data_IF_980969418907
#
_entry.id   IF_980969418907
#
_cell.length_a   1.000
_cell.length_b   1.000
_cell.length_c   1.000
_cell.angle_alpha   90.00
_cell.angle_beta   90.00
_cell.angle_gamma   90.00
#
_symmetry.space_group_name_H-M   'P 1'
#
loop_
_entity.id
_entity.type
_entity.pdbx_description
1 polymer ?
#
# COMPACT_ATOMS: atom_id res chain seq x y z
N UNK A 1 52.30 30.65 -26.30
CA UNK A 1 52.21 31.80 -25.48
C UNK A 1 50.76 31.22 -24.42
N UNK A 2 50.82 31.28 -23.06
CA UNK A 2 49.56 30.49 -22.14
C UNK A 2 49.66 29.28 -21.78
N UNK A 3 50.22 28.71 -20.78
CA UNK A 3 50.04 29.00 -19.01
C UNK A 3 49.43 27.47 -19.09
N UNK A 4 50.20 26.14 -18.59
CA UNK A 4 50.65 26.26 -16.79
C UNK A 4 49.58 25.82 -16.26
N UNK A 5 49.55 24.29 -16.03
CA UNK A 5 49.34 23.26 -14.97
C UNK A 5 49.82 23.41 -13.74
N UNK A 6 48.41 23.09 -12.55
CA UNK A 6 48.93 23.47 -10.90
C UNK A 6 48.52 22.18 -10.57
N UNK A 7 49.42 21.67 -10.48
CA UNK A 7 49.45 20.48 -9.42
C UNK A 7 48.99 20.82 -7.91
N UNK A 8 47.99 20.86 -7.34
CA UNK A 8 47.48 21.17 -6.28
C UNK A 8 47.68 19.90 -5.09
N UNK A 9 49.18 19.73 -4.94
CA UNK A 9 49.44 17.99 -3.83
C UNK A 9 48.69 19.04 -2.77
N UNK A 10 47.82 18.74 -1.58
CA UNK A 10 47.70 19.29 -0.46
C UNK A 10 47.65 18.13 0.96
N UNK A 11 49.00 17.97 1.43
CA UNK A 11 49.35 17.37 2.31
C UNK A 11 49.16 18.27 3.47
N UNK A 12 47.56 17.80 4.28
CA UNK A 12 47.32 18.04 5.52
C UNK A 12 47.28 16.57 6.85
N UNK A 13 48.43 16.52 7.39
CA UNK A 13 48.89 15.36 8.29
C UNK A 13 48.69 16.17 9.43
N UNK A 14 47.58 16.62 9.96
CA UNK A 14 47.63 17.17 11.25
C UNK A 14 47.38 16.08 12.48
N UNK A 15 48.69 15.56 13.22
CA UNK A 15 48.31 14.32 14.15
C UNK A 15 47.48 15.17 15.10
N UNK A 16 46.14 14.78 15.44
CA UNK A 16 44.96 15.00 16.40
C UNK A 16 45.50 14.28 17.12
N UNK A 17 46.02 13.89 18.44
CA UNK A 17 46.26 13.51 19.86
C UNK A 17 44.72 13.43 20.48
N UNK A 18 44.22 12.37 20.54
CA UNK A 18 43.23 12.76 21.12
C UNK A 18 43.40 13.32 22.43
N UNK A 19 42.76 14.21 23.01
CA UNK A 19 43.11 14.81 24.17
C UNK A 19 41.66 14.20 24.98
N UNK A 20 41.74 12.86 26.06
CA UNK A 20 40.42 12.77 26.86
C UNK A 20 40.59 13.29 27.98
N UNK A 21 39.21 14.10 27.43
CA UNK A 21 38.59 15.20 28.24
C UNK A 21 37.78 14.00 29.29
N UNK A 22 38.46 14.71 30.92
CA UNK A 22 37.60 13.39 31.88
C UNK A 22 36.01 13.77 31.51
N UNK A 23 35.62 12.87 31.92
CA UNK A 23 33.94 12.87 31.54
C UNK A 23 33.46 12.34 32.97
N UNK A 24 32.62 12.71 33.61
CA UNK A 24 32.19 12.41 34.87
C UNK A 24 30.60 12.00 34.83
N UNK A 25 30.44 10.81 35.53
CA UNK A 25 29.31 9.82 35.37
C UNK A 25 28.19 11.34 36.10
N UNK A 26 26.73 11.53 35.37
CA UNK A 26 25.95 11.71 36.28
C UNK A 26 24.73 10.83 36.75
N UNK A 27 24.10 11.52 38.10
CA UNK A 27 23.31 10.62 38.47
C UNK A 27 21.89 9.72 37.78
N UNK A 28 21.77 10.32 36.27
CA UNK A 28 20.95 9.14 35.79
C UNK A 28 21.92 8.13 34.48
N UNK A 29 23.15 7.67 35.26
CA UNK A 29 23.98 6.69 34.57
C UNK A 29 24.49 7.64 33.27
N UNK A 30 24.09 8.84 32.49
CA UNK A 30 24.46 9.17 31.44
C UNK A 30 26.34 10.09 31.56
N UNK A 31 26.78 9.48 31.15
CA UNK A 31 28.30 10.39 30.65
C UNK A 31 28.23 12.03 30.27
N UNK A 32 28.60 12.73 31.03
CA UNK A 32 28.71 14.07 30.61
C UNK A 32 30.10 14.69 30.48
N UNK A 33 30.54 15.83 30.04
CA UNK A 33 31.40 16.82 29.86
C UNK A 33 31.08 17.81 30.84
N UNK A 34 32.55 18.22 31.47
CA UNK A 34 32.94 18.92 32.83
C UNK A 34 32.09 20.10 33.17
N UNK A 35 31.33 19.89 34.22
CA UNK A 35 30.25 21.12 34.73
C UNK A 35 30.48 22.30 34.26
N UNK A 36 29.57 22.80 33.96
CA UNK A 36 29.62 24.47 33.38
C UNK A 36 29.58 25.30 34.33
N UNK A 37 30.51 26.36 34.64
CA UNK A 37 30.91 27.48 35.94
C UNK A 37 29.71 27.81 36.69
N UNK A 38 28.60 27.98 35.35
CA UNK A 38 27.15 28.78 35.74
C UNK A 38 26.02 28.41 36.13
N UNK A 39 26.57 27.18 37.06
CA UNK A 39 25.52 26.40 37.92
C UNK A 39 24.54 25.71 36.98
N UNK A 40 24.46 25.51 35.42
CA UNK A 40 23.89 24.86 34.61
C UNK A 40 24.35 23.70 34.44
N UNK A 41 23.43 22.60 34.34
CA UNK A 41 23.30 21.72 33.95
C UNK A 41 24.54 21.31 32.58
N UNK A 42 25.67 20.33 32.82
CA UNK A 42 26.46 19.85 31.34
C UNK A 42 25.25 19.39 30.85
N UNK A 43 25.95 19.54 29.27
CA UNK A 43 25.18 19.07 28.36
C UNK A 43 25.38 17.57 27.97
N UNK A 44 24.71 16.85 27.50
CA UNK A 44 24.65 15.41 27.23
C UNK A 44 25.57 15.30 25.89
N UNK A 45 26.56 14.17 26.09
CA UNK A 45 27.70 13.67 25.41
C UNK A 45 26.66 13.57 23.97
N UNK A 46 26.90 13.95 22.98
CA UNK A 46 26.19 13.77 21.66
C UNK A 46 26.37 12.06 21.14
N UNK A 47 25.44 11.24 20.75
CA UNK A 47 25.36 9.79 20.89
C UNK A 47 26.96 9.26 19.95
N UNK A 48 27.72 10.22 19.12
CA UNK A 48 28.77 9.75 18.63
C UNK A 48 29.90 9.41 19.82
N UNK A 49 30.04 10.45 20.93
CA UNK A 49 31.03 10.34 21.70
C UNK A 49 31.02 9.74 23.09
N UNK A 50 29.56 9.51 23.56
CA UNK A 50 29.26 8.36 24.45
C UNK A 50 29.34 7.08 24.17
N UNK A 51 30.51 6.54 25.41
CA UNK A 51 31.41 5.73 25.43
C UNK A 51 30.11 4.15 25.42
N UNK A 52 28.84 4.39 25.90
CA UNK A 52 27.89 3.55 25.79
C UNK A 52 27.13 3.17 24.26
N UNK A 53 26.74 3.80 24.05
CA UNK A 53 26.65 4.22 22.33
C UNK A 53 27.96 3.93 21.04
N UNK A 54 28.82 4.16 21.58
CA UNK A 54 30.47 3.14 21.17
C UNK A 54 30.41 2.03 21.40
N UNK A 55 30.32 1.73 22.44
CA UNK A 55 30.59 0.13 22.24
C UNK A 55 29.20 -0.71 21.60
N UNK A 56 27.80 -0.23 21.71
CA UNK A 56 26.90 -0.98 20.95
C UNK A 56 27.14 -0.92 19.69
N UNK A 57 27.51 0.48 18.88
CA UNK A 57 27.87 0.17 18.19
C UNK A 57 29.50 -0.71 17.77
N UNK A 58 30.31 -1.10 18.37
CA UNK A 58 31.24 -1.77 18.52
C UNK A 58 31.02 -3.13 18.89
N UNK A 59 30.18 -3.47 19.48
CA UNK A 59 29.27 -5.37 19.02
C UNK A 59 28.54 -5.41 17.73
N UNK A 60 27.72 -4.54 17.05
CA UNK A 60 27.49 -4.87 15.65
C UNK A 60 28.53 -4.78 14.35
N UNK A 61 29.42 -4.05 15.03
CA UNK A 61 30.82 -3.50 13.72
C UNK A 61 31.88 -5.06 14.18
N UNK A 62 31.99 -5.65 15.52
CA UNK A 62 32.95 -6.94 15.54
C UNK A 62 32.50 -7.92 14.67
N UNK A 63 33.45 -8.65 13.91
CA UNK A 63 33.27 -9.96 12.79
C UNK A 63 33.06 -10.73 14.05
N UNK A 64 31.86 -11.57 13.87
CA UNK A 64 31.64 -12.73 14.79
C UNK A 64 32.51 -13.76 14.60
N UNK A 65 33.59 -13.88 15.70
CA UNK A 65 34.49 -14.63 15.59
C UNK A 65 34.48 -16.60 14.78
N UNK A 66 35.13 -16.33 13.64
CA UNK A 66 35.45 -17.39 12.60
C UNK A 66 35.86 -18.45 13.43
N UNK A 67 34.58 -19.59 13.97
CA UNK A 67 35.16 -20.85 14.35
C UNK A 67 36.16 -21.19 13.52
N UNK A 68 37.13 -21.16 14.24
CA UNK A 68 38.35 -22.28 13.36
C UNK A 68 37.78 -23.60 13.13
N UNK A 69 36.66 -23.81 12.40
CA UNK A 69 36.86 -25.55 12.17
C UNK A 69 38.03 -26.56 12.00
N UNK A 70 38.22 -27.24 13.37
CA UNK A 70 39.36 -27.99 13.55
C UNK A 70 39.09 -28.70 11.94
N UNK A 71 40.02 -28.10 11.12
CA UNK A 71 40.66 -29.03 9.75
C UNK A 71 41.92 -29.93 10.02
N UNK A 72 41.97 -30.83 11.11
CA UNK A 72 43.55 -31.69 10.74
C UNK A 72 42.78 -33.21 10.14
N UNK A 73 42.72 -33.50 9.01
CA UNK A 73 43.07 -34.67 8.56
C UNK A 73 44.04 -35.64 9.20
N UNK A 74 42.94 -36.87 9.53
CA UNK A 74 43.24 -38.00 8.64
C UNK A 74 44.44 -38.39 8.71
N UNK A 75 45.36 -39.75 9.40
CA UNK A 75 46.64 -40.79 9.23
C UNK A 75 45.78 -41.78 9.61
N UNK A 76 45.42 -42.65 8.70
CA UNK A 76 45.15 -44.29 9.03
C UNK A 76 44.43 -44.65 10.08
N UNK A 77 42.89 -45.66 9.34
CA UNK A 77 42.71 -46.99 9.88
C UNK A 77 42.88 -47.23 11.54
N UNK A 78 42.10 -47.57 12.29
CA UNK A 78 41.81 -48.57 13.24
C UNK A 78 40.26 -48.63 13.65
N UNK A 79 39.53 -49.73 13.46
CA UNK A 79 38.33 -49.99 14.13
C UNK A 79 38.85 -50.38 15.54
N UNK A 80 37.96 -49.71 16.56
CA UNK A 80 37.56 -49.92 17.61
C UNK A 80 36.21 -49.02 18.25
N UNK A 81 35.29 -50.10 18.38
CA UNK A 81 34.03 -49.17 18.93
C UNK A 81 34.93 -49.03 20.46
N UNK A 82 33.93 -47.87 21.07
CA UNK A 82 33.59 -48.32 22.41
C UNK A 82 32.58 -46.69 22.79
N UNK A 83 31.61 -47.53 23.45
CA UNK A 83 30.36 -46.72 24.03
C UNK A 83 31.12 -45.44 25.32
N UNK A 84 30.51 -44.66 25.72
CA UNK A 84 30.40 -43.44 26.35
C UNK A 84 31.18 -41.80 26.27
N UNK A 85 30.60 -41.43 25.37
CA UNK A 85 30.31 -40.20 25.74
C UNK A 85 29.27 -39.58 25.31
N UNK A 86 28.22 -39.30 26.07
CA UNK A 86 26.67 -39.16 25.64
C UNK A 86 27.15 -37.21 26.05
N UNK A 87 27.39 -36.38 24.95
CA UNK A 87 26.61 -35.08 24.97
C UNK A 87 27.62 -34.26 23.67
N UNK A 88 26.94 -33.41 23.09
CA UNK A 88 27.11 -32.71 22.15
C UNK A 88 26.88 -33.37 21.13
N UNK A 89 26.89 -34.53 20.10
CA UNK A 89 26.50 -34.49 18.89
C UNK A 89 25.15 -34.42 18.37
N UNK A 90 24.97 -32.34 18.38
CA UNK A 90 23.61 -32.09 17.84
C UNK A 90 24.05 -31.59 16.35
N UNK A 91 24.75 -32.62 15.76
CA UNK A 91 24.63 -32.67 14.19
C UNK A 91 23.86 -33.92 13.22
N UNK A 92 23.04 -33.84 14.16
CA UNK A 92 21.10 -34.53 13.04
C UNK A 92 20.53 -32.78 12.23
N UNK A 93 20.84 -31.88 12.80
CA UNK A 93 19.90 -30.81 12.68
C UNK A 93 19.99 -30.10 11.25
N UNK A 94 21.37 -30.42 10.60
CA UNK A 94 21.39 -30.08 9.05
C UNK A 94 20.45 -30.89 8.16
N UNK A 95 20.29 -31.97 8.19
CA UNK A 95 19.38 -32.74 7.21
C UNK A 95 17.72 -32.13 7.64
N UNK A 96 17.22 -32.50 8.97
CA UNK A 96 15.95 -31.92 9.72
C UNK A 96 15.50 -30.33 9.34
N UNK A 97 16.77 -29.61 9.33
CA UNK A 97 16.17 -27.93 8.87
C UNK A 97 16.01 -27.84 7.62
N UNK A 98 17.08 -28.87 6.47
CA UNK A 98 17.31 -28.71 5.07
C UNK A 98 15.20 -29.14 4.68
N UNK A 99 14.76 -29.95 5.57
CA UNK A 99 13.79 -30.53 4.98
C UNK A 99 12.35 -29.92 5.83
N UNK A 100 12.93 -28.07 6.82
CA UNK A 100 11.92 -28.03 6.95
C UNK A 100 11.30 -26.96 6.32
N UNK A 101 9.40 -26.94 5.89
CA UNK A 101 9.31 -25.98 4.72
C UNK A 101 9.78 -24.90 5.13
N UNK A 102 9.25 -24.39 6.59
CA UNK A 102 9.30 -23.08 6.91
C UNK A 102 10.71 -22.53 6.89
N UNK A 103 11.89 -23.08 6.89
CA UNK A 103 12.85 -22.57 6.71
C UNK A 103 13.59 -23.01 5.00
N UNK A 104 12.68 -23.39 3.93
CA UNK A 104 13.05 -23.46 2.85
C UNK A 104 11.93 -21.92 2.33
N UNK A 105 10.86 -21.89 2.99
CA UNK A 105 9.79 -20.69 2.99
C UNK A 105 10.78 -19.20 3.01
N UNK A 106 11.62 -19.29 3.94
CA UNK A 106 12.11 -17.81 4.17
C UNK A 106 13.76 -18.01 3.11
N UNK A 107 13.88 -19.18 2.85
CA UNK A 107 15.23 -19.22 2.10
C UNK A 107 14.76 -18.50 0.70
N UNK A 108 13.67 -18.48 0.12
CA UNK A 108 12.93 -18.51 -0.65
C UNK A 108 13.50 -16.38 -1.35
N UNK A 109 13.73 -16.61 -2.27
CA UNK A 109 14.31 -14.74 -2.76
C UNK A 109 12.77 -14.06 -2.04
N UNK A 110 13.69 -13.04 -1.33
CA UNK A 110 12.65 -11.84 -1.06
C UNK A 110 12.42 -11.34 -2.23
N UNK A 111 10.69 -11.25 -2.59
CA UNK A 111 10.27 -10.40 -3.89
C UNK A 111 9.58 -8.97 -2.61
N UNK A 112 8.72 -8.25 -3.77
CA UNK A 112 8.13 -7.17 -3.29
C UNK A 112 6.07 -7.59 -3.15
N UNK A 113 5.34 -7.26 -2.82
CA UNK A 113 4.10 -8.11 -3.41
C UNK A 113 3.46 -6.56 -3.79
N UNK A 114 3.22 -6.69 -5.04
CA UNK A 114 2.47 -5.48 -6.18
C UNK A 114 1.35 -4.84 -5.03
N UNK A 115 0.74 -5.55 -4.12
CA UNK A 115 -0.66 -5.08 -3.44
C UNK A 115 -0.32 -4.07 -2.14
N UNK A 116 0.60 -4.77 -1.70
CA UNK A 116 0.70 -3.88 -0.08
C UNK A 116 2.26 -3.19 0.08
N UNK A 117 2.98 -3.66 -0.61
CA UNK A 117 4.33 -3.00 -0.82
C UNK A 117 5.31 -3.78 -0.05
N UNK A 118 4.65 -5.09 0.67
CA UNK A 118 5.27 -5.71 1.53
C UNK A 118 6.10 -6.53 1.03
N UNK A 119 7.94 -6.55 1.43
CA UNK A 119 8.85 -7.19 1.04
C UNK A 119 8.88 -8.55 1.99
N UNK A 120 8.34 -9.61 1.13
CA UNK A 120 8.35 -10.99 1.59
C UNK A 120 9.26 -12.10 1.21
N UNK A 121 9.28 -13.06 1.40
CA UNK A 121 10.33 -14.30 0.58
C UNK A 121 8.87 -14.70 -0.89
N UNK A 122 9.18 -15.33 -1.77
CA UNK A 122 8.54 -15.56 -2.70
C UNK A 122 7.46 -16.93 -2.31
N UNK A 123 7.92 -17.64 -1.23
CA UNK A 123 6.86 -18.86 -0.71
C UNK A 123 6.01 -18.19 -0.32
N UNK A 124 5.62 -16.93 -0.09
CA UNK A 124 4.36 -16.37 0.47
C UNK A 124 3.50 -15.40 -0.12
N UNK A 125 4.08 -15.31 -1.69
CA UNK A 125 3.50 -14.69 -3.07
C UNK A 125 2.76 -16.19 -4.14
N UNK A 126 1.38 -15.21 -4.45
CA UNK A 126 1.30 -15.98 -5.59
C UNK A 126 1.96 -15.17 -6.94
N UNK A 127 2.21 -15.89 -7.71
CA UNK A 127 2.60 -15.08 -9.31
C UNK A 127 1.39 -15.14 -9.80
N UNK A 128 0.77 -13.66 -10.67
CA UNK A 128 -0.34 -13.60 -11.42
C UNK A 128 0.39 -13.01 -12.28
N UNK A 129 -0.27 -13.96 -13.82
CA UNK A 129 -0.31 -13.74 -15.06
C UNK A 129 -1.21 -12.64 -15.69
N UNK A 130 -0.68 -11.56 -16.60
CA UNK A 130 -1.63 -11.37 -16.86
C UNK A 130 -2.27 -11.87 -18.17
N UNK A 131 -3.39 -11.97 -18.29
CA UNK A 131 -3.92 -12.82 -19.52
C UNK A 131 -4.28 -11.45 -20.25
N UNK A 132 -4.53 -11.54 -21.43
CA UNK A 132 -5.44 -9.95 -22.77
C UNK A 132 -5.37 -9.10 -22.22
N UNK A 133 -4.16 -8.63 -21.20
CA UNK A 133 -3.84 -7.28 -20.57
C UNK A 133 -5.63 -6.57 -19.70
N UNK A 134 -6.13 -7.74 -19.22
CA UNK A 134 -7.60 -7.42 -18.61
C UNK A 134 -7.48 -8.26 -17.38
N UNK A 135 -6.86 -9.51 -17.33
CA UNK A 135 -7.23 -10.60 -16.26
C UNK A 135 -5.76 -10.56 -15.21
N UNK A 136 -6.30 -10.73 -14.18
CA UNK A 136 -4.91 -11.57 -13.90
C UNK A 136 -5.33 -12.49 -12.85
N UNK A 137 -4.57 -13.85 -13.51
CA UNK A 137 -5.21 -15.15 -13.47
C UNK A 137 -3.47 -15.88 -12.46
N UNK A 138 -3.85 -16.12 -11.04
CA UNK A 138 -3.03 -16.79 -10.62
C UNK A 138 -1.87 -18.27 -11.54
N UNK A 139 -0.91 -17.66 -11.68
CA UNK A 139 0.00 -18.85 -12.21
C UNK A 139 0.02 -20.15 -11.59
N UNK A 140 -0.46 -20.84 -11.90
CA UNK A 140 -0.64 -22.50 -11.29
C UNK A 140 1.15 -23.03 -11.00
N UNK A 141 1.65 -23.14 -10.33
CA UNK A 141 3.29 -23.67 -10.28
C UNK A 141 2.70 -25.05 -11.33
N UNK A 142 1.74 -25.97 -11.61
CA UNK A 142 1.98 -26.93 -12.32
C UNK A 142 1.64 -26.19 -13.72
N UNK A 143 2.31 -25.29 -14.44
CA UNK A 143 2.99 -25.33 -15.68
C UNK A 143 2.37 -25.29 -16.63
N UNK A 144 0.77 -25.53 -16.73
CA UNK A 144 -0.45 -26.03 -17.96
C UNK A 144 -0.55 -24.50 -18.88
N UNK A 145 -0.80 -23.47 -17.95
CA UNK A 145 -1.36 -22.56 -18.39
C UNK A 145 -0.23 -21.44 -19.02
N UNK A 146 0.98 -21.83 -18.57
CA UNK A 146 2.56 -21.03 -19.08
C UNK A 146 2.87 -21.69 -20.36
N UNK A 147 2.63 -22.66 -20.79
CA UNK A 147 2.94 -23.88 -22.29
C UNK A 147 1.79 -22.70 -23.22
N UNK A 148 0.77 -22.37 -22.98
CA UNK A 148 -0.15 -21.85 -23.97
C UNK A 148 0.45 -20.70 -24.57
N UNK A 149 0.89 -20.04 -23.75
CA UNK A 149 1.85 -18.61 -23.88
C UNK A 149 3.14 -18.49 -24.11
N UNK A 150 3.81 -19.65 -24.27
CA UNK A 150 5.29 -19.82 -24.64
C UNK A 150 5.65 -19.82 -25.94
N UNK A 151 4.68 -20.01 -27.02
CA UNK A 151 4.51 -20.26 -28.55
C UNK A 151 3.89 -19.07 -29.13
N UNK A 152 3.55 -17.70 -28.01
CA UNK A 152 3.33 -16.94 -29.06
C UNK A 152 4.78 -16.25 -29.60
N UNK A 153 4.70 -16.20 -30.48
CA UNK A 153 5.92 -15.72 -31.44
C UNK A 153 6.70 -14.53 -31.48
N UNK A 154 6.17 -13.53 -30.71
CA UNK A 154 6.05 -11.76 -30.66
C UNK A 154 5.58 -11.48 -29.63
N UNK A 155 6.75 -10.58 -28.09
CA UNK A 155 6.69 -10.08 -27.44
C UNK A 155 7.04 -10.41 -26.17
N UNK A 156 8.03 -9.98 -25.49
CA UNK A 156 8.73 -9.80 -23.88
C UNK A 156 8.11 -10.91 -23.25
N UNK A 157 8.97 -11.39 -22.57
CA UNK A 157 7.93 -12.12 -21.12
C UNK A 157 7.34 -11.22 -20.34
N UNK A 158 5.75 -12.02 -20.44
CA UNK A 158 4.88 -11.33 -19.39
C UNK A 158 5.68 -10.97 -18.22
N UNK A 159 5.44 -9.56 -17.53
CA UNK A 159 5.90 -9.43 -16.32
C UNK A 159 5.16 -10.15 -15.00
N UNK A 160 5.39 -10.98 -14.62
CA UNK A 160 5.03 -11.97 -13.80
C UNK A 160 4.84 -11.28 -12.27
N UNK A 161 3.06 -10.31 -11.78
CA UNK A 161 3.76 -9.64 -11.02
C UNK A 161 3.66 -10.59 -9.93
N UNK A 162 3.29 -10.26 -8.63
CA UNK A 162 3.39 -11.65 -6.72
C UNK A 162 2.43 -10.60 -6.38
N UNK A 163 1.28 -11.17 -5.30
CA UNK A 163 0.85 -10.89 -4.61
C UNK A 163 0.72 -11.84 -2.93
N UNK A 164 0.59 -11.30 -2.42
CA UNK A 164 0.29 -12.10 -0.83
C UNK A 164 -0.33 -13.18 -1.29
N UNK A 165 0.03 -14.12 -0.85
CA UNK A 165 -0.60 -15.65 -0.16
C UNK A 165 -1.49 -15.73 0.69
N UNK A 166 -2.19 -14.62 1.07
CA UNK A 166 -3.40 -14.58 2.21
C UNK A 166 -4.79 -14.78 1.88
N UNK A 167 -5.37 -15.46 1.95
CA UNK A 167 -6.89 -15.86 2.38
C UNK A 167 -7.46 -14.42 2.14
N UNK A 168 -7.91 -13.40 2.87
CA UNK A 168 -8.46 -12.29 2.62
C UNK A 168 -7.53 -11.36 1.26
N UNK A 169 -6.88 -11.39 1.01
CA UNK A 169 -5.97 -11.45 -0.39
C UNK A 169 -6.73 -11.95 -1.46
N UNK A 170 -6.38 -13.12 -1.47
CA UNK A 170 -7.29 -14.33 -2.28
C UNK A 170 -8.38 -13.99 -3.17
N UNK A 171 -9.61 -14.31 -1.67
CA UNK A 171 -10.69 -13.99 -1.98
C UNK A 171 -11.27 -12.91 -2.22
N UNK A 172 -10.04 -11.86 -2.03
CA UNK A 172 -10.17 -10.53 -2.86
C UNK A 172 -9.84 -10.29 -3.90
N UNK A 173 -9.71 -11.42 -4.43
CA UNK A 173 -8.70 -11.21 -6.04
C UNK A 173 -10.25 -11.99 -6.29
N UNK A 174 -10.76 -12.89 -6.02
CA UNK A 174 -11.73 -13.90 -6.76
C UNK A 174 -12.89 -13.78 -6.70
N UNK A 175 -13.76 -12.68 -6.68
CA UNK A 175 -14.93 -12.34 -6.73
C UNK A 175 -15.13 -11.15 -7.79
N UNK A 176 -16.23 -11.24 -8.71
CA UNK A 176 -16.75 -10.47 -9.44
C UNK A 176 -16.06 -9.50 -9.68
N UNK A 177 -15.76 -8.08 -8.20
CA UNK A 177 -15.75 -7.22 -7.97
C UNK A 177 -14.23 -6.86 -7.64
N UNK A 178 -13.48 -7.78 -7.57
CA UNK A 178 -11.97 -7.74 -7.44
C UNK A 178 -10.76 -7.16 -8.34
N UNK A 179 -11.36 -8.03 -9.48
CA UNK A 179 -10.32 -7.04 -10.39
C UNK A 179 -10.43 -5.68 -10.47
N UNK A 180 -12.03 -5.03 -10.17
CA UNK A 180 -12.30 -3.95 -9.56
C UNK A 180 -10.89 -2.69 -8.75
N UNK A 181 -10.91 -3.79 -7.64
CA UNK A 181 -10.24 -3.14 -6.80
C UNK A 181 -8.37 -3.34 -6.92
N UNK A 182 -8.25 -4.26 -7.73
CA UNK A 182 -7.11 -4.03 -7.58
C UNK A 182 -6.70 -3.49 -8.74
N UNK A 183 -7.41 -3.38 -9.50
CA UNK A 183 -7.30 -2.46 -10.74
C UNK A 183 -7.81 -0.96 -10.98
N UNK A 184 -8.46 -0.95 -9.82
CA UNK A 184 -8.50 0.52 -8.97
C UNK A 184 -7.46 1.09 -8.20
N UNK A 185 -7.08 0.15 -7.53
CA UNK A 185 -5.61 0.25 -6.63
C UNK A 185 -3.99 0.61 -7.59
N UNK A 186 -4.52 -0.13 -8.63
CA UNK A 186 -3.86 0.15 -10.05
C UNK A 186 -3.71 1.28 -11.04
N UNK A 187 -5.25 1.63 -10.83
CA UNK A 187 -5.40 2.46 -11.75
C UNK A 187 -5.41 4.31 -11.09
N UNK A 188 -5.65 4.13 -9.85
CA UNK A 188 -5.49 5.10 -8.80
C UNK A 188 -3.93 5.75 -8.63
N UNK A 189 -3.05 4.27 -8.84
CA UNK A 189 -1.57 4.52 -8.63
C UNK A 189 -0.82 5.21 -10.57
N UNK A 190 -1.86 4.77 -10.92
CA UNK A 190 -1.37 5.00 -12.37
C UNK A 190 -2.02 6.45 -13.09
N UNK A 191 -3.14 7.08 -12.17
CA UNK A 191 -3.67 8.27 -12.79
C UNK A 191 -3.40 9.49 -11.85
N UNK A 192 -2.88 9.00 -10.38
CA UNK A 192 -1.86 10.24 -9.87
C UNK A 192 -0.72 10.34 -10.23
N UNK A 193 -0.03 11.33 -10.98
CA UNK A 193 1.21 11.62 -10.82
C UNK A 193 2.04 11.77 -9.33
N UNK A 194 1.54 12.40 -8.44
CA UNK A 194 1.32 11.97 -7.31
C UNK A 194 2.00 10.49 -6.50
N UNK A 195 2.93 10.33 -5.87
CA UNK A 195 3.80 9.44 -5.15
C UNK A 195 2.69 9.05 -4.40
N UNK A 196 2.49 7.71 -4.82
CA UNK A 196 1.22 7.09 -3.65
C UNK A 196 1.23 6.57 -2.32
N UNK A 197 2.91 6.44 -2.25
CA UNK A 197 3.26 6.42 -0.65
C UNK A 197 3.88 7.48 0.41
N UNK A 198 3.21 8.89 -0.42
CA UNK A 198 3.24 10.01 1.06
C UNK A 198 2.66 10.14 1.77
N UNK A 199 1.31 9.44 1.28
CA UNK A 199 0.07 9.53 2.51
C UNK A 199 0.17 8.30 3.39
N UNK A 200 -0.25 9.07 4.91
CA UNK A 200 -0.45 8.14 5.95
C UNK A 200 -1.35 7.10 5.91
N UNK A 201 -2.30 7.12 4.82
CA UNK A 201 -3.51 6.44 4.77
C UNK A 201 -4.11 5.99 3.30
N UNK A 202 -3.40 5.11 2.87
CA UNK A 202 -4.06 4.49 1.27
C UNK A 202 -5.49 4.17 1.24
N UNK A 203 -6.50 4.48 2.25
CA UNK A 203 -7.99 4.68 2.52
C UNK A 203 -8.34 6.06 2.47
N UNK A 204 -7.77 7.01 2.78
CA UNK A 204 -7.82 8.45 2.63
C UNK A 204 -7.77 8.41 1.29
N UNK A 205 -6.82 8.14 0.55
CA UNK A 205 -6.84 8.22 -0.95
C UNK A 205 -7.56 7.79 -1.52
N UNK A 206 -7.74 6.19 -1.43
CA UNK A 206 -8.43 5.64 -2.44
C UNK A 206 -10.32 6.10 -1.95
N UNK A 207 -10.35 6.99 -0.37
CA UNK A 207 -12.09 7.35 -0.46
C UNK A 207 -11.69 8.83 -1.41
N UNK A 208 -10.89 9.35 -1.56
CA UNK A 208 -10.52 10.49 -2.38
C UNK A 208 -10.48 10.68 -3.66
N UNK A 209 -9.96 9.32 -4.31
CA UNK A 209 -10.12 9.03 -5.91
C UNK A 209 -11.84 8.64 -6.16
N UNK A 210 -12.62 7.69 -5.56
CA UNK A 210 -13.82 7.38 -5.47
C UNK A 210 -14.70 8.43 -5.78
N UNK A 211 -14.55 9.39 -4.68
CA UNK A 211 -15.66 10.93 -4.46
C UNK A 211 -15.05 11.29 -5.50
N UNK A 212 -14.05 11.69 -6.40
CA UNK A 212 -13.64 12.15 -7.37
C UNK A 212 -14.45 11.30 -8.67
N UNK A 213 -14.12 10.07 -9.09
CA UNK A 213 -14.84 9.26 -9.53
C UNK A 213 -16.66 9.88 -10.00
N UNK A 214 -17.20 9.45 -8.72
CA UNK A 214 -18.47 10.17 -8.64
C UNK A 214 -18.91 11.93 -8.95
N UNK A 215 -17.93 12.22 -8.62
CA UNK A 215 -17.86 13.86 -9.27
C UNK A 215 -18.14 14.05 -10.56
N UNK A 216 -16.78 13.31 -10.89
CA UNK A 216 -16.91 13.67 -12.30
C UNK A 216 -17.66 12.88 -13.37
N UNK A 217 -18.70 11.87 -12.73
CA UNK A 217 -19.65 10.93 -13.49
C UNK A 217 -21.14 11.87 -13.50
N UNK A 218 -21.40 12.63 -12.02
CA UNK A 218 -22.21 13.63 -11.98
C UNK A 218 -22.17 14.90 -12.77
N UNK A 219 -21.04 15.56 -12.95
CA UNK A 219 -20.88 16.55 -14.16
C UNK A 219 -20.99 16.08 -15.55
N UNK A 220 -20.83 14.79 -16.10
CA UNK A 220 -21.17 14.32 -17.05
C UNK A 220 -22.23 14.11 -17.12
N UNK A 221 -23.06 13.70 -16.18
CA UNK A 221 -24.43 13.58 -16.32
C UNK A 221 -25.17 15.13 -16.11
N UNK A 222 -24.96 15.85 -15.55
CA UNK A 222 -25.61 17.14 -15.60
C UNK A 222 -25.22 17.94 -16.75
N UNK A 223 -24.43 17.88 -17.79
CA UNK A 223 -24.09 18.21 -18.98
C UNK A 223 -24.60 18.24 -20.13
N UNK A 224 -25.01 16.53 -19.54
CA UNK A 224 -25.58 15.94 -21.11
C UNK A 224 -27.01 16.04 -21.54
N UNK A 225 -28.04 16.47 -20.70
CA UNK A 225 -29.37 16.98 -20.81
C UNK A 225 -29.50 17.54 -19.32
N UNK A 226 -30.83 18.52 -19.16
CA UNK A 226 -31.22 18.79 -18.32
C UNK A 226 -31.88 17.78 -17.50
N UNK A 227 -31.21 17.59 -15.82
CA UNK A 227 -31.75 16.99 -15.20
C UNK A 227 -33.38 17.32 -14.94
N UNK A 228 -33.96 16.38 -14.18
CA UNK A 228 -35.45 16.55 -13.67
C UNK A 228 -35.55 17.44 -12.16
N UNK A 229 -35.08 18.46 -12.21
CA UNK A 229 -35.60 19.16 -10.70
C UNK A 229 -36.59 18.77 -10.07
N UNK A 230 -36.62 18.47 -9.00
CA UNK A 230 -37.83 17.88 -8.20
C UNK A 230 -37.62 18.63 -6.72
N UNK A 231 -38.51 19.36 -5.84
CA UNK A 231 -38.11 20.15 -5.38
C UNK A 231 -39.14 19.92 -3.83
N UNK A 232 -40.44 19.17 -4.27
CA UNK A 232 -41.29 18.51 -3.10
C UNK A 232 -40.99 17.09 -3.51
N UNK A 233 -41.45 16.37 -2.38
CA UNK A 233 -41.83 14.86 -2.57
C UNK A 233 -43.51 15.00 -3.58
N UNK A 234 -44.40 15.72 -3.26
CA UNK A 234 -45.43 15.58 -4.38
C UNK A 234 -44.92 15.99 -5.63
N UNK A 235 -43.69 16.29 -6.13
CA UNK A 235 -43.13 16.21 -7.92
C UNK A 235 -43.47 15.37 -8.15
N UNK A 236 -42.98 13.68 -6.95
CA UNK A 236 -42.71 12.24 -7.43
C UNK A 236 -43.17 12.03 -8.73
N UNK A 237 -44.82 12.24 -8.03
CA UNK A 237 -45.88 11.62 -9.20
C UNK A 237 -46.08 12.31 -10.50
N UNK A 238 -45.28 13.05 -10.76
CA UNK A 238 -44.83 13.71 -12.32
C UNK A 238 -44.50 13.29 -12.86
N UNK A 239 -42.95 12.24 -11.96
CA UNK A 239 -42.33 11.86 -12.95
C UNK A 239 -42.24 10.56 -13.75
N UNK A 240 -42.01 10.68 -14.72
CA UNK A 240 -42.34 9.21 -16.03
C UNK A 240 -41.20 7.92 -15.37
N UNK A 241 -41.64 7.49 -14.09
CA UNK A 241 -41.14 6.43 -13.64
C UNK A 241 -40.18 5.19 -14.65
N UNK A 242 -40.59 5.01 -16.17
CA UNK A 242 -39.85 4.36 -17.08
C UNK A 242 -38.89 4.96 -17.70
N UNK A 243 -38.66 5.71 -17.61
CA UNK A 243 -37.43 6.89 -17.83
C UNK A 243 -36.44 7.29 -17.16
N UNK A 244 -36.80 7.05 -16.00
CA UNK A 244 -35.71 7.36 -14.77
C UNK A 244 -34.72 6.30 -15.00
N UNK A 245 -33.60 6.32 -14.23
CA UNK A 245 -32.43 5.74 -14.21
C UNK A 245 -32.20 5.96 -12.72
N UNK A 246 -31.77 7.09 -12.02
CA UNK A 246 -31.45 7.49 -10.62
C UNK A 246 -32.58 8.85 -9.91
N UNK A 247 -32.69 8.79 -8.89
CA UNK A 247 -32.78 9.88 -7.75
C UNK A 247 -32.03 10.19 -7.14
N UNK A 248 -31.41 11.52 -7.35
CA UNK A 248 -30.12 12.08 -6.14
C UNK A 248 -30.55 12.82 -4.98
N UNK A 249 -30.53 12.44 -3.79
CA UNK A 249 -30.81 13.37 -2.97
C UNK A 249 -29.59 14.42 -2.60
N UNK A 250 -29.98 15.41 -2.80
CA UNK A 250 -28.62 16.36 -1.91
C UNK A 250 -28.52 16.57 -1.08
N UNK A 251 -29.44 16.69 -0.18
CA UNK A 251 -29.37 17.04 1.18
C UNK A 251 -29.22 16.02 2.25
N UNK A 252 -28.43 16.14 3.02
CA UNK A 252 -27.69 15.42 4.60
C UNK A 252 -29.29 15.23 5.48
N UNK A 253 -30.18 15.24 4.92
CA UNK A 253 -31.60 14.92 5.82
C UNK A 253 -31.52 13.38 5.81
N UNK A 254 -31.03 12.92 6.44
CA UNK A 254 -31.25 10.94 5.98
C UNK A 254 -32.35 10.57 6.69
N UNK A 255 -33.23 11.27 6.31
CA UNK A 255 -34.35 10.83 6.28
C UNK A 255 -34.38 9.47 5.72
N UNK A 256 -34.22 8.36 6.01
CA UNK A 256 -34.44 7.10 5.96
C UNK A 256 -36.02 7.39 4.64
N UNK A 257 -35.96 7.46 3.97
CA UNK A 257 -37.41 7.64 3.11
C UNK A 257 -37.48 5.89 3.14
N UNK A 258 -38.14 5.26 4.55
CA UNK A 258 -39.42 4.19 3.63
C UNK A 258 -40.25 4.61 3.07
N UNK A 259 -39.82 4.86 2.03
CA UNK A 259 -40.86 4.37 0.55
C UNK A 259 -41.21 3.37 1.00
N UNK A 260 -42.54 3.38 1.91
CA UNK A 260 -43.15 2.02 1.96
C UNK A 260 -43.86 1.58 0.75
N UNK A 261 -43.17 0.48 -0.02
CA UNK A 261 -43.61 0.65 -1.53
C UNK A 261 -42.47 0.79 -2.29
N UNK A 262 -41.33 0.64 -1.64
CA UNK A 262 -39.90 0.49 -2.53
C UNK A 262 -39.24 -0.72 -3.56
N UNK A 263 -40.99 -1.05 -3.77
CA UNK A 263 -41.07 -1.51 -5.20
C UNK A 263 -40.63 -0.28 -6.37
N UNK A 264 -40.09 0.82 -6.32
CA UNK A 264 -40.31 1.32 -7.54
C UNK A 264 -38.94 0.64 -8.17
N UNK A 265 -39.63 -0.24 -8.95
CA UNK A 265 -39.26 -1.19 -9.62
C UNK A 265 -38.08 -0.77 -11.26
N UNK A 266 -37.05 -0.37 -10.01
CA UNK A 266 -35.75 0.10 -11.51
C UNK A 266 -35.41 1.06 -10.86
N UNK A 267 -35.55 2.20 -10.22
CA UNK A 267 -35.25 3.63 -10.02
C UNK A 267 -34.05 3.51 -9.16
N UNK A 268 -33.16 3.52 -8.58
CA UNK A 268 -32.17 4.04 -7.64
C UNK A 268 -32.31 5.07 -7.03
N UNK A 269 -32.43 5.12 -5.45
CA UNK A 269 -32.79 6.65 -4.44
C UNK A 269 -31.81 6.29 -4.14
N UNK A 270 -30.75 7.30 -4.40
CA UNK A 270 -29.21 7.58 -3.37
C UNK A 270 -29.32 8.89 -3.27
N UNK A 271 -28.68 9.12 -1.46
CA UNK A 271 -28.19 10.04 -0.82
C UNK A 271 -26.36 10.45 -1.21
N UNK A 272 -26.64 11.16 -1.87
CA UNK A 272 -25.12 12.18 -2.25
C UNK A 272 -24.26 13.05 -0.83
N UNK A 273 -25.19 13.81 -0.59
CA UNK A 273 -24.61 14.50 0.44
C UNK A 273 -23.93 13.61 1.38
N UNK A 274 -24.56 12.97 2.11
CA UNK A 274 -24.00 11.78 3.22
C UNK A 274 -22.11 11.18 2.74
N UNK A 275 -22.30 10.94 1.22
CA UNK A 275 -21.69 9.65 0.34
C UNK A 275 -20.34 11.08 0.06
N UNK A 276 -20.45 11.84 0.18
CA UNK A 276 -19.59 13.21 -0.58
C UNK A 276 -18.87 14.36 0.37
N UNK A 277 -19.91 14.69 1.37
CA UNK A 277 -20.00 15.60 2.13
C UNK A 277 -20.50 16.89 1.50
N UNK A 278 -22.02 17.91 1.97
CA UNK A 278 -22.27 18.91 1.03
C UNK A 278 -21.31 19.84 0.67
N UNK A 279 -20.51 20.19 1.02
CA UNK A 279 -19.51 21.11 0.74
C UNK A 279 -18.94 20.82 -1.30
N UNK A 280 -18.79 19.51 -1.37
CA UNK A 280 -18.23 19.10 -2.46
C UNK A 280 -19.19 19.06 -3.48
N UNK A 281 -20.19 18.41 -2.77
CA UNK A 281 -21.77 19.04 -3.70
C UNK A 281 -22.37 20.42 -4.51
N UNK A 282 -22.02 20.93 -3.41
CA UNK A 282 -22.63 22.41 -3.41
C UNK A 282 -21.24 23.23 -5.03
N UNK A 283 -20.37 22.57 -4.81
CA UNK A 283 -19.67 23.51 -5.61
C UNK A 283 -19.73 22.76 -6.94
N UNK A 284 -19.60 21.63 -7.00
CA UNK A 284 -19.94 20.82 -8.91
C UNK A 284 -21.09 21.43 -9.18
N UNK A 285 -22.15 21.87 -7.89
CA UNK A 285 -23.58 22.50 -8.41
C UNK A 285 -23.66 24.00 -8.96
N UNK A 286 -22.77 24.68 -8.13
CA UNK A 286 -22.19 25.74 -8.18
C UNK A 286 -21.25 25.95 -9.72
N UNK A 287 -20.86 25.41 -10.06
CA UNK A 287 -20.05 24.62 -10.96
C UNK A 287 -20.81 25.05 -12.25
N UNK A 288 -22.02 24.31 -12.17
CA UNK A 288 -23.03 23.97 -13.41
C UNK A 288 -23.68 24.82 -14.18
N UNK A 289 -24.34 25.03 -15.10
CA UNK A 289 -24.68 25.95 -16.17
C UNK A 289 -26.23 25.83 -14.88
N UNK A 290 -26.79 25.23 -14.47
CA UNK A 290 -27.89 25.13 -13.65
C UNK A 290 -27.94 25.59 -12.41
N UNK A 291 -26.99 26.53 -12.11
CA UNK A 291 -26.52 26.78 -10.55
C UNK A 291 -27.92 27.50 -9.73
N UNK A 292 -28.73 28.32 -10.81
CA UNK A 292 -29.95 29.43 -10.59
C UNK A 292 -31.45 28.35 -10.62
N UNK A 293 -30.93 27.41 -10.78
CA UNK A 293 -32.50 26.02 -11.21
C UNK A 293 -31.87 25.21 -9.87
N UNK A 294 -31.09 25.12 -9.69
CA UNK A 294 -30.52 23.86 -8.66
C UNK A 294 -30.67 24.47 -7.22
N UNK A 295 -30.77 25.79 -6.98
CA UNK A 295 -30.50 26.49 -6.28
C UNK A 295 -31.97 26.20 -4.89
N UNK A 296 -31.58 25.87 -3.83
CA UNK A 296 -32.98 24.84 -2.53
C UNK A 296 -33.68 23.69 -3.25
N UNK A 297 -32.93 23.09 -4.33
CA UNK A 297 -33.55 21.66 -4.94
C UNK A 297 -33.05 20.67 -3.75
N UNK A 298 -34.04 19.55 -3.46
CA UNK A 298 -33.64 18.97 -2.59
C UNK A 298 -33.21 17.19 -3.32
N UNK A 299 -33.89 16.95 -4.35
CA UNK A 299 -33.53 16.07 -5.48
C UNK A 299 -33.56 16.42 -6.87
N UNK A 300 -32.66 15.72 -7.61
CA UNK A 300 -32.33 15.37 -9.02
C UNK A 300 -32.46 14.17 -9.58
N UNK A 301 -33.37 14.35 -10.43
CA UNK A 301 -34.06 13.14 -11.25
C UNK A 301 -33.14 13.17 -12.20
N UNK A 302 -32.84 11.68 -12.88
CA UNK A 302 -32.04 11.63 -14.09
C UNK A 302 -32.34 10.28 -15.06
N UNK A 303 -32.56 10.91 -16.11
CA UNK A 303 -33.15 9.88 -16.86
C UNK A 303 -32.09 8.67 -17.06
N UNK A 304 -32.79 7.60 -17.70
CA UNK A 304 -31.77 6.39 -17.79
C UNK A 304 -31.38 6.57 -18.96
N UNK A 305 -29.50 6.64 -19.04
CA UNK A 305 -28.67 7.12 -20.26
C UNK A 305 -27.34 6.26 -19.41
N UNK A 306 -26.75 6.24 -20.54
CA UNK A 306 -25.01 5.45 -20.17
C UNK A 306 -24.21 6.59 -19.03
N UNK A 307 -24.71 7.85 -19.15
CA UNK A 307 -23.69 8.74 -18.25
C UNK A 307 -24.47 8.38 -16.90
N UNK A 308 -26.13 8.07 -16.82
CA UNK A 308 -26.89 8.15 -15.82
C UNK A 308 -26.33 6.73 -14.91
N UNK A 309 -25.87 5.32 -16.00
CA UNK A 309 -25.48 4.30 -15.10
C UNK A 309 -24.45 4.75 -15.04
N UNK A 310 -23.35 5.29 -15.50
CA UNK A 310 -21.39 5.57 -14.76
C UNK A 310 -21.66 6.11 -13.92
N UNK A 311 -22.69 6.92 -13.35
CA UNK A 311 -23.22 7.67 -12.09
C UNK A 311 -23.79 6.38 -10.91
N UNK A 312 -24.35 6.15 -11.26
CA UNK A 312 -24.95 4.80 -10.31
C UNK A 312 -23.92 3.76 -9.90
N UNK A 313 -22.99 3.12 -10.73
CA UNK A 313 -21.80 2.35 -10.79
C UNK A 313 -20.73 3.21 -10.10
N UNK A 314 -20.38 4.38 -10.29
CA UNK A 314 -20.14 5.15 -9.05
C UNK A 314 -20.48 5.52 -8.09
N UNK A 315 -21.27 5.75 -7.70
CA UNK A 315 -21.92 5.74 -6.76
C UNK A 315 -21.92 4.52 -6.07
N UNK A 316 -22.54 3.39 -6.39
CA UNK A 316 -22.47 2.27 -6.25
C UNK A 316 -20.97 1.76 -5.34
N UNK A 317 -19.53 1.71 -6.20
CA UNK A 317 -18.13 1.50 -5.70
C UNK A 317 -18.32 2.07 -4.51
N UNK A 318 -18.89 3.58 -4.47
CA UNK A 318 -18.06 4.60 -2.82
C UNK A 318 -18.92 3.74 -1.97
N UNK A 319 -20.13 3.41 -1.77
CA UNK A 319 -21.22 3.09 -1.06
C UNK A 319 -20.45 1.76 -0.57
N UNK A 320 -20.17 0.26 -1.81
CA UNK A 320 -19.41 -0.58 -1.50
C UNK A 320 -17.96 -0.44 -0.45
N UNK A 321 -17.44 0.70 -0.28
CA UNK A 321 -16.31 1.11 -0.17
C UNK A 321 -16.11 1.37 1.47
N UNK A 322 -17.26 2.64 1.86
CA UNK A 322 -18.15 2.77 2.89
C UNK A 322 -18.44 1.90 3.83
N UNK A 323 -18.94 0.90 3.48
CA UNK A 323 -20.03 -0.10 4.33
C UNK A 323 -18.74 -1.06 4.61
N UNK A 324 -17.67 -1.35 4.66
CA UNK A 324 -16.42 -2.17 5.16
C UNK A 324 -15.70 -1.43 6.38
#
# INVERSE_FOLDING_TARGET
MFRKCIDGSVHFAKQIHPIEQPTIRSSDGLSILRPRSNGKPPLPLPPIMDPIALEARGRYTKSKARQESKTNLRVAGATIANSNNAQLSNAGDATDLENNPYAQALASPIRQCRLSGARVPRFFLVPLAVVDGKRFVPCSSNGGLMKEYANSPRKGRPGSSHILCSRSVITGVNRKTAPNLVTQRLLAASHTKKKLWECDSLEVQALEVLRGDVLRALRRALFGRRPLVVRSRDDWDRLDRKRLGVLLGLDNEAGVIEIEGAEMSGVAVQFIGGLMGSGEVEEVLDQSEWRMELKGVKWIAFPKRKSTRQLLYAIMRLEGFLKR
#
